data_IF_576861553706
#
_entry.id   IF_576861553706
#
_cell.length_a   1.000
_cell.length_b   1.000
_cell.length_c   1.000
_cell.angle_alpha   90.00
_cell.angle_beta   90.00
_cell.angle_gamma   90.00
#
_symmetry.space_group_name_H-M   'P 1'
#
loop_
_entity.id
_entity.type
_entity.pdbx_description
1 polymer ?
#
# COMPACT_ATOMS: atom_id res chain seq x y z
N UNK A 1 -15.00 26.25 5.83
CA UNK A 1 -14.41 24.75 4.73
C UNK A 1 -13.72 23.90 5.09
N UNK A 2 -13.00 24.05 6.38
CA UNK A 2 -12.09 22.91 6.53
C UNK A 2 -12.63 21.43 7.32
N UNK A 3 -14.27 21.40 7.51
CA UNK A 3 -14.59 20.31 8.23
C UNK A 3 -15.48 19.59 7.39
N UNK A 4 -15.61 20.37 5.96
CA UNK A 4 -16.73 19.48 5.06
C UNK A 4 -15.83 19.12 4.11
N UNK A 5 -14.47 19.48 4.08
CA UNK A 5 -13.48 18.52 2.95
C UNK A 5 -12.67 16.89 3.86
N UNK A 6 -12.94 17.28 5.34
CA UNK A 6 -12.57 15.96 5.90
C UNK A 6 -13.36 15.27 5.91
N UNK A 7 -14.57 15.30 5.81
CA UNK A 7 -16.00 14.26 5.92
C UNK A 7 -15.75 13.57 4.48
N UNK A 8 -15.22 14.61 3.71
CA UNK A 8 -15.30 13.71 2.06
C UNK A 8 -14.46 12.95 2.44
N UNK A 9 -13.25 13.20 2.71
CA UNK A 9 -12.23 12.36 2.44
C UNK A 9 -12.36 10.30 3.17
N UNK A 10 -12.78 10.75 4.32
CA UNK A 10 -13.21 9.98 5.17
C UNK A 10 -14.44 8.56 4.49
N UNK A 11 -15.37 9.10 4.12
CA UNK A 11 -16.29 8.72 3.02
C UNK A 11 -15.95 7.94 1.60
N UNK A 12 -14.86 8.62 1.04
CA UNK A 12 -14.02 8.29 -0.37
C UNK A 12 -13.97 6.70 0.18
N UNK A 13 -12.73 6.89 1.33
CA UNK A 13 -11.84 5.96 1.49
C UNK A 13 -12.47 4.44 1.92
N UNK A 14 -13.93 4.99 2.16
CA UNK A 14 -14.79 3.42 2.78
C UNK A 14 -15.58 3.06 1.28
N UNK A 15 -15.63 4.01 0.76
CA UNK A 15 -16.34 4.03 -0.74
C UNK A 15 -15.19 3.16 -1.61
N UNK A 16 -14.14 3.26 -1.85
CA UNK A 16 -13.18 2.79 -2.63
C UNK A 16 -12.98 1.22 -2.12
N UNK A 17 -12.47 1.09 -0.75
CA UNK A 17 -12.84 -0.41 -0.40
C UNK A 17 -13.79 -1.34 -0.69
N UNK A 18 -15.05 -0.54 -0.69
CA UNK A 18 -16.56 -1.14 -0.78
C UNK A 18 -16.77 -1.51 -2.51
N UNK A 19 -16.20 -0.53 -3.42
CA UNK A 19 -16.47 -0.41 -4.85
C UNK A 19 -15.46 -1.68 -5.28
N UNK A 20 -14.30 -1.58 -5.06
CA UNK A 20 -13.34 -2.40 -5.65
C UNK A 20 -13.50 -4.10 -4.88
N UNK A 21 -14.10 -4.28 -3.66
CA UNK A 21 -14.68 -5.13 -3.22
C UNK A 21 -16.36 -6.07 -3.98
N UNK A 22 -16.66 -4.61 -4.05
CA UNK A 22 -18.70 -5.62 -5.00
C UNK A 22 -18.65 -4.98 -6.23
N UNK A 23 -17.86 -4.06 -6.78
CA UNK A 23 -18.70 -3.60 -8.23
C UNK A 23 -17.36 -4.05 -9.16
N UNK A 24 -17.51 -4.44 -10.45
CA UNK A 24 -16.46 -5.03 -11.53
C UNK A 24 -15.69 -3.39 -12.02
N UNK A 25 -14.49 -3.42 -11.07
CA UNK A 25 -13.74 -2.15 -11.35
C UNK A 25 -12.07 -2.64 -11.62
N UNK A 26 -11.80 -4.12 -12.20
CA UNK A 26 -11.09 -4.76 -12.32
C UNK A 26 -11.08 -4.26 -14.45
N UNK A 27 -9.69 -4.15 -14.71
CA UNK A 27 -9.84 -3.83 -16.17
C UNK A 27 -10.33 -4.85 -17.31
N UNK A 28 -11.18 -4.20 -17.80
CA UNK A 28 -12.49 -4.91 -18.76
C UNK A 28 -12.02 -4.96 -20.61
N UNK A 29 -11.06 -4.00 -20.78
CA UNK A 29 -10.74 -3.95 -22.08
C UNK A 29 -9.23 -3.59 -21.81
N UNK A 30 -8.42 -3.56 -21.03
CA UNK A 30 -7.14 -3.92 -21.33
C UNK A 30 -6.55 -5.19 -20.76
N UNK A 31 -5.45 -5.42 -20.97
CA UNK A 31 -4.98 -6.48 -20.11
C UNK A 31 -3.47 -6.67 -18.92
N UNK A 32 -2.79 -7.16 -18.66
CA UNK A 32 -1.40 -6.75 -17.91
C UNK A 32 -0.64 -6.70 -18.64
N UNK A 33 -0.80 -7.65 -20.25
CA UNK A 33 0.83 -7.96 -21.05
C UNK A 33 0.80 -8.98 -20.69
N UNK A 34 1.05 -9.99 -19.39
CA UNK A 34 1.58 -11.18 -19.10
C UNK A 34 1.06 -12.84 -20.00
N UNK A 35 0.19 -12.39 -20.75
CA UNK A 35 -0.35 -13.77 -21.17
C UNK A 35 0.80 -13.47 -22.60
N UNK A 36 1.69 -12.21 -22.75
CA UNK A 36 2.41 -12.35 -24.00
C UNK A 36 4.07 -12.81 -23.60
N UNK A 37 4.11 -13.65 -22.18
CA UNK A 37 5.09 -13.55 -21.55
C UNK A 37 5.32 -14.90 -21.27
N UNK A 38 6.36 -15.94 -22.05
CA UNK A 38 6.27 -17.53 -21.86
C UNK A 38 7.17 -17.57 -21.32
N UNK A 39 7.50 -18.22 -20.43
CA UNK A 39 8.55 -18.98 -19.37
C UNK A 39 8.65 -20.38 -20.04
N UNK A 40 9.45 -20.51 -20.87
CA UNK A 40 10.51 -21.84 -21.46
C UNK A 40 10.03 -23.11 -20.13
N UNK A 41 9.64 -23.96 -20.63
CA UNK A 41 9.38 -24.65 -19.85
C UNK A 41 10.81 -25.96 -19.55
N UNK A 42 11.72 -26.32 -18.63
CA UNK A 42 12.69 -27.47 -18.65
C UNK A 42 11.83 -28.94 -18.27
N UNK A 43 11.82 -29.29 -18.70
CA UNK A 43 11.39 -30.93 -18.36
C UNK A 43 12.38 -32.10 -17.77
N UNK A 44 13.14 -31.15 -17.64
CA UNK A 44 14.48 -32.01 -16.68
C UNK A 44 15.70 -31.07 -15.71
N UNK A 45 14.83 -30.09 -15.21
CA UNK A 45 15.71 -29.53 -14.57
C UNK A 45 16.53 -30.48 -13.35
N UNK A 46 18.01 -29.42 -13.53
CA UNK A 46 18.94 -30.08 -12.76
C UNK A 46 18.51 -29.53 -11.32
N UNK A 47 17.81 -29.64 -10.77
CA UNK A 47 17.44 -28.93 -9.51
C UNK A 47 16.27 -29.47 -8.66
N UNK A 48 17.24 -29.00 -7.32
CA UNK A 48 16.48 -29.72 -6.12
C UNK A 48 14.90 -28.71 -5.74
N UNK A 49 13.92 -29.02 -5.56
CA UNK A 49 12.48 -28.01 -5.27
C UNK A 49 12.79 -27.59 -3.42
N UNK A 50 13.60 -28.64 -3.24
CA UNK A 50 14.32 -28.09 -1.61
C UNK A 50 15.00 -26.88 -1.25
N UNK A 51 15.80 -26.41 -2.48
CA UNK A 51 16.70 -25.84 -2.70
C UNK A 51 16.40 -24.63 -3.30
N UNK A 52 15.09 -24.55 -3.64
CA UNK A 52 14.52 -23.01 -4.23
C UNK A 52 14.58 -22.21 -2.93
N UNK A 53 15.57 -21.08 -3.63
CA UNK A 53 15.47 -19.61 -2.41
C UNK A 53 14.74 -18.92 -3.41
N UNK A 54 13.17 -18.28 -2.84
CA UNK A 54 12.92 -17.36 -3.11
C UNK A 54 13.74 -15.87 -2.22
N UNK A 55 14.48 -15.64 -1.63
CA UNK A 55 14.06 -14.68 -0.44
C UNK A 55 15.48 -13.97 -1.65
N UNK A 56 14.92 -12.54 -1.19
CA UNK A 56 15.59 -11.32 -1.62
C UNK A 56 16.27 -10.01 -0.44
N UNK A 57 17.41 -9.92 -0.85
CA UNK A 57 17.49 -8.54 -0.60
C UNK A 57 16.89 -7.30 -0.91
N UNK A 58 16.53 -6.36 0.10
CA UNK A 58 15.48 -5.30 -0.67
C UNK A 58 15.69 -4.02 0.37
N UNK A 59 16.10 -2.74 0.11
CA UNK A 59 16.68 -1.95 1.02
C UNK A 59 17.10 -2.35 2.40
N UNK A 60 17.97 -3.12 2.29
CA UNK A 60 18.58 -3.57 3.92
C UNK A 60 17.45 -4.95 4.63
N UNK A 61 16.87 -4.99 4.12
CA UNK A 61 15.62 -5.71 4.62
C UNK A 61 15.89 -7.13 4.10
N UNK A 62 15.87 -8.22 4.26
CA UNK A 62 15.72 -9.63 3.77
C UNK A 62 14.39 -9.76 3.66
N UNK A 63 13.65 -10.39 2.73
CA UNK A 63 12.34 -10.59 2.29
C UNK A 63 12.42 -12.11 2.13
N UNK A 64 11.38 -12.64 2.27
CA UNK A 64 11.29 -14.53 2.21
C UNK A 64 10.78 -14.61 0.65
N UNK A 65 10.52 -14.15 -0.17
CA UNK A 65 10.10 -14.01 -1.09
C UNK A 65 10.12 -12.39 -1.89
N UNK A 66 9.82 -12.64 -3.33
CA UNK A 66 9.91 -11.35 -4.19
C UNK A 66 8.86 -10.57 -4.39
N UNK A 67 8.38 -10.69 -3.11
CA UNK A 67 7.05 -9.64 -3.41
C UNK A 67 6.59 -8.79 -2.10
N UNK A 68 5.68 -7.59 -2.64
CA UNK A 68 5.28 -6.73 -1.48
C UNK A 68 3.54 -6.40 -1.53
N UNK A 69 3.12 -6.45 -0.72
CA UNK A 69 1.50 -5.90 -0.69
C UNK A 69 1.43 -4.20 -0.93
N UNK A 70 1.42 -4.18 -2.20
CA UNK A 70 0.53 -2.32 -2.82
C UNK A 70 -0.45 -1.95 -1.97
N UNK A 71 0.10 -0.60 -2.05
CA UNK A 71 -0.70 0.52 -1.10
C UNK A 71 -2.09 0.51 -1.37
N UNK A 72 -3.01 0.25 -0.73
CA UNK A 72 -4.44 0.26 -0.50
C UNK A 72 -4.92 1.13 0.08
N UNK A 73 -5.23 0.65 1.76
CA UNK A 73 -6.27 1.61 2.47
C UNK A 73 -5.56 2.07 3.56
N UNK A 74 -6.33 2.87 4.42
CA UNK A 74 -6.24 3.64 6.08
C UNK A 74 -7.00 4.60 5.89
N UNK A 75 -7.36 5.34 7.03
CA UNK A 75 -8.08 6.17 7.64
C UNK A 75 -9.94 6.39 7.79
N UNK A 76 -10.40 4.81 7.76
CA UNK A 76 -11.50 4.11 8.66
C UNK A 76 -11.32 2.88 9.69
N UNK A 77 -12.11 2.81 9.94
CA UNK A 77 -12.41 1.47 11.15
C UNK A 77 -12.27 0.38 10.28
N UNK A 78 -13.05 0.33 9.59
CA UNK A 78 -12.68 -0.93 8.11
C UNK A 78 -11.27 -0.57 7.86
N UNK A 79 -10.52 0.37 7.56
CA UNK A 79 -9.13 0.04 6.85
C UNK A 79 -8.45 -0.60 8.08
N UNK A 80 -8.43 -0.24 9.24
CA UNK A 80 -8.39 -0.48 10.51
C UNK A 80 -7.57 -1.62 10.17
N UNK A 81 -8.85 -2.51 9.95
CA UNK A 81 -9.09 -3.79 10.30
C UNK A 81 -7.98 -4.46 9.40
N UNK A 82 -8.10 -4.23 7.96
CA UNK A 82 -7.86 -4.78 6.98
C UNK A 82 -6.36 -4.30 6.78
N UNK A 83 -5.24 -3.49 7.42
CA UNK A 83 -4.02 -3.05 7.83
C UNK A 83 -3.32 -4.25 8.56
N UNK A 84 -4.01 -4.41 9.49
CA UNK A 84 -3.86 -5.13 10.68
C UNK A 84 -3.45 -6.14 10.31
N UNK A 85 -4.37 -7.25 9.28
CA UNK A 85 -4.49 -8.25 9.00
C UNK A 85 -3.83 -8.60 7.79
N UNK A 86 -3.47 -7.67 7.15
CA UNK A 86 -2.29 -7.95 5.84
C UNK A 86 -1.08 -7.54 6.69
N UNK A 87 -0.82 -6.83 7.56
CA UNK A 87 0.44 -6.50 8.42
C UNK A 87 0.81 -8.25 9.05
N UNK A 88 -0.38 -8.62 10.22
CA UNK A 88 -0.39 -9.59 10.24
C UNK A 88 0.29 -10.90 9.34
N UNK A 89 -0.30 -11.13 8.58
CA UNK A 89 -0.06 -11.71 6.98
C UNK A 89 1.55 -11.26 6.66
N UNK A 90 1.78 -10.44 6.53
CA UNK A 90 3.04 -9.59 5.94
C UNK A 90 4.52 -10.13 6.94
N UNK A 91 3.91 -9.97 8.22
CA UNK A 91 4.93 -10.35 9.13
C UNK A 91 5.24 -11.76 9.35
N UNK A 92 3.94 -12.70 9.11
CA UNK A 92 4.31 -14.27 9.04
C UNK A 92 4.28 -14.51 8.15
N UNK A 93 4.42 -14.01 6.60
CA UNK A 93 5.22 -14.53 5.80
C UNK A 93 6.79 -13.94 5.35
N UNK A 94 7.14 -13.23 6.23
CA UNK A 94 8.38 -12.59 6.16
C UNK A 94 8.43 -11.54 4.37
N UNK A 95 7.28 -10.77 4.17
CA UNK A 95 7.26 -9.83 3.05
C UNK A 95 6.69 -8.78 3.39
N UNK A 96 6.99 -7.75 2.35
CA UNK A 96 6.85 -6.15 2.94
C UNK A 96 5.61 -6.00 2.98
N UNK A 97 5.36 -4.43 3.32
CA UNK A 97 3.96 -4.29 3.29
C UNK A 97 4.30 -2.39 3.09
N UNK A 98 3.22 -1.68 2.09
CA UNK A 98 2.97 -0.27 1.87
C UNK A 98 1.46 -0.37 2.40
N UNK A 99 1.96 0.68 3.01
CA UNK A 99 -0.01 1.59 3.72
C UNK A 99 -0.61 1.94 2.52
N UNK A 100 -2.19 2.20 2.23
CA UNK A 100 -2.82 2.83 1.65
C UNK A 100 -2.06 4.65 1.65
N UNK A 101 -2.48 5.52 1.22
CA UNK A 101 -2.44 7.43 1.15
C UNK A 101 -2.54 7.56 2.46
N UNK A 102 -1.50 8.19 3.22
CA UNK A 102 -1.43 8.66 4.85
C UNK A 102 -2.32 10.16 5.04
N UNK A 103 -2.37 10.33 3.79
CA UNK A 103 -3.05 11.78 3.22
C UNK A 103 -4.17 11.92 4.54
N UNK A 104 -4.81 11.00 4.75
CA UNK A 104 -5.81 11.11 5.90
C UNK A 104 -5.85 11.58 6.92
N UNK A 105 -4.51 10.92 7.16
CA UNK A 105 -4.01 10.81 8.97
C UNK A 105 -3.46 12.13 8.68
N UNK A 106 -2.58 12.79 8.29
CA UNK A 106 -1.68 14.13 8.13
C UNK A 106 -3.29 14.95 7.83
N UNK A 107 -4.26 15.20 7.30
CA UNK A 107 -5.52 16.27 7.32
C UNK A 107 -5.84 15.96 8.53
N UNK A 108 -5.77 14.35 9.15
CA UNK A 108 -7.22 14.46 10.44
C UNK A 108 -6.27 13.42 11.67
N UNK A 109 -5.11 13.95 11.98
CA UNK A 109 -4.70 13.34 13.31
C UNK A 109 -5.55 11.77 14.19
N UNK A 110 -6.43 11.93 13.98
CA UNK A 110 -7.45 10.91 14.71
C UNK A 110 -7.16 9.63 14.36
N UNK A 111 -6.90 9.51 12.80
CA UNK A 111 -7.24 8.63 11.94
C UNK A 111 -5.83 8.05 11.92
N UNK A 112 -4.61 8.57 12.45
CA UNK A 112 -3.41 8.01 12.35
C UNK A 112 -3.42 6.47 12.89
N UNK A 113 -3.96 6.07 13.82
CA UNK A 113 -4.66 4.65 14.66
C UNK A 113 -4.55 3.38 13.30
N UNK A 114 -5.40 3.97 12.27
CA UNK A 114 -5.58 3.03 11.05
C UNK A 114 -4.37 2.62 10.10
N UNK A 115 -3.15 3.32 10.58
CA UNK A 115 -1.74 3.14 9.59
C UNK A 115 -0.81 2.44 10.57
N UNK A 116 -0.86 3.33 11.79
CA UNK A 116 0.07 2.74 13.14
C UNK A 116 0.29 1.19 13.39
N UNK A 117 -1.14 0.84 12.94
CA UNK A 117 -1.60 -1.06 13.33
C UNK A 117 -0.60 -1.67 12.22
N UNK A 118 -0.11 -0.95 11.57
CA UNK A 118 0.48 -2.09 10.36
C UNK A 118 2.36 -2.09 11.06
N UNK A 119 2.82 -1.63 11.98
CA UNK A 119 4.12 -1.33 12.96
C UNK A 119 3.89 -2.53 13.79
N UNK A 120 2.95 -1.97 14.42
CA UNK A 120 2.16 -2.39 16.21
C UNK A 120 2.09 -4.36 15.71
N UNK A 121 1.60 -4.43 14.17
CA UNK A 121 1.25 -5.90 13.90
C UNK A 121 2.93 -6.51 13.03
N UNK A 122 3.49 -6.12 12.17
CA UNK A 122 4.83 -5.80 11.78
C UNK A 122 5.81 -5.27 12.46
N UNK A 123 6.43 -5.88 13.33
CA UNK A 123 7.46 -5.16 13.59
C UNK A 123 8.94 -5.12 12.92
N UNK A 124 8.44 -6.24 12.33
CA UNK A 124 9.99 -6.42 11.63
C UNK A 124 10.15 -6.59 10.13
N UNK A 125 9.02 -6.37 9.55
CA UNK A 125 8.88 -6.39 8.22
C UNK A 125 9.93 -5.12 7.24
N UNK A 126 10.12 -5.27 6.26
CA UNK A 126 9.89 -3.68 5.47
C UNK A 126 8.97 -3.05 5.28
N UNK A 127 8.34 -2.02 5.73
CA UNK A 127 7.36 -1.24 6.40
C UNK A 127 7.70 -0.19 5.21
N UNK A 128 6.40 0.09 4.62
CA UNK A 128 6.62 0.96 3.54
C UNK A 128 5.55 2.58 3.14
N UNK A 129 5.79 3.71 3.91
CA UNK A 129 4.57 4.70 3.89
C UNK A 129 4.15 4.69 2.41
N UNK A 130 3.19 5.83 2.42
CA UNK A 130 3.02 6.31 1.27
C UNK A 130 2.39 7.30 1.17
N UNK A 131 2.10 8.39 0.48
CA UNK A 131 1.92 9.95 -0.31
C UNK A 131 1.60 10.07 -1.43
N UNK A 132 0.99 10.97 -1.85
CA UNK A 132 0.71 11.52 -3.17
C UNK A 132 1.77 12.52 -3.31
N UNK A 133 1.95 12.33 -5.20
CA UNK A 133 2.83 13.61 -5.56
C UNK A 133 2.03 14.99 -5.40
N UNK A 134 0.89 15.11 -5.69
CA UNK A 134 0.07 16.23 -5.46
C UNK A 134 0.15 16.89 -4.02
N UNK A 135 0.46 15.73 -2.76
CA UNK A 135 0.22 16.05 -1.24
C UNK A 135 1.59 17.10 -1.60
N UNK A 136 3.05 16.07 -1.69
CA UNK A 136 3.95 16.85 -1.33
C UNK A 136 4.61 18.19 -2.37
N UNK A 137 3.83 18.59 -3.39
CA UNK A 137 4.26 19.80 -3.61
C UNK A 137 3.24 20.69 -2.86
N UNK A 138 1.89 20.16 -2.50
CA UNK A 138 1.11 21.10 -1.56
C UNK A 138 1.81 21.60 -0.02
N UNK A 139 2.33 20.24 0.75
CA UNK A 139 2.78 20.02 1.77
C UNK A 139 4.24 20.35 1.97
N UNK A 140 5.35 20.19 0.88
CA UNK A 140 6.51 20.11 0.92
C UNK A 140 7.08 18.61 1.42
N UNK A 141 8.16 18.66 1.98
CA UNK A 141 9.18 17.31 2.34
C UNK A 141 8.43 16.83 3.82
N UNK A 142 8.39 18.05 4.48
CA UNK A 142 7.72 17.91 5.80
C UNK A 142 6.39 16.64 6.16
N UNK A 143 5.55 17.01 5.06
CA UNK A 143 4.39 15.74 4.69
C UNK A 143 5.44 14.34 4.67
N UNK A 144 5.91 14.33 3.93
CA UNK A 144 6.87 13.26 3.64
C UNK A 144 7.79 12.71 4.97
N UNK A 145 8.27 13.48 5.48
CA UNK A 145 8.76 13.28 6.81
C UNK A 145 7.72 12.49 7.82
N UNK A 146 6.78 13.55 7.79
CA UNK A 146 5.31 12.75 8.75
C UNK A 146 4.79 11.37 8.49
N UNK A 147 4.60 11.54 7.41
CA UNK A 147 4.34 9.95 6.69
C UNK A 147 5.47 8.66 7.41
N UNK A 148 6.41 9.20 6.86
CA UNK A 148 7.50 7.82 7.83
C UNK A 148 7.27 8.04 9.01
N UNK A 149 7.58 8.99 9.90
CA UNK A 149 7.30 8.95 11.64
C UNK A 149 6.25 8.46 11.95
N UNK A 150 4.99 8.65 11.23
CA UNK A 150 3.45 7.77 11.31
C UNK A 150 3.46 6.59 11.26
N UNK A 151 4.35 5.88 11.21
CA UNK A 151 4.42 4.35 11.32
C UNK A 151 5.96 3.55 11.14
N UNK A 152 6.61 4.55 11.99
CA UNK A 152 8.58 4.18 11.69
C UNK A 152 8.47 3.32 10.44
N UNK A 153 8.61 3.51 8.94
CA UNK A 153 8.41 3.26 7.94
C UNK A 153 10.07 3.10 7.20
N UNK A 154 10.36 2.43 6.82
CA UNK A 154 11.73 1.63 6.56
C UNK A 154 11.88 2.66 4.60
N UNK A 155 11.03 3.13 4.11
CA UNK A 155 11.49 3.65 2.88
C UNK A 155 9.77 4.16 2.71
N UNK A 156 9.21 5.49 1.60
CA UNK A 156 8.72 5.44 1.12
C UNK A 156 8.13 6.29 -0.30
N UNK A 157 7.06 5.23 -0.23
CA UNK A 157 6.24 5.51 -1.51
C UNK A 157 5.57 7.19 -1.95
N UNK A 158 5.72 7.37 -2.92
CA UNK A 158 5.51 8.33 -3.66
C UNK A 158 4.28 7.88 -5.01
N UNK A 159 2.95 7.96 -5.18
CA UNK A 159 2.09 7.64 -5.83
C UNK A 159 1.56 8.95 -6.59
N UNK A 160 1.86 7.93 -8.36
CA UNK A 160 1.15 9.27 -9.14
C UNK A 160 -0.65 8.50 -9.58
N UNK A 161 -1.32 9.63 -9.59
CA UNK A 161 -2.50 9.02 -9.73
C UNK A 161 -3.46 10.50 -10.46
N UNK A 162 -2.63 11.33 -11.76
CA UNK A 162 -3.56 12.23 -11.66
C UNK A 162 -4.80 12.00 -12.56
N UNK A 163 -4.91 11.00 -13.37
CA UNK A 163 -6.31 10.27 -13.78
C UNK A 163 -7.45 10.52 -13.00
N UNK A 164 -6.97 9.92 -11.94
CA UNK A 164 -7.81 9.52 -10.39
C UNK A 164 -8.31 10.52 -10.34
N UNK A 165 -7.36 11.71 -9.70
CA UNK A 165 -7.72 12.98 -9.31
C UNK A 165 -8.63 13.63 -10.48
N UNK A 166 -8.15 13.61 -11.70
CA UNK A 166 -8.78 14.96 -12.42
C UNK A 166 -10.42 14.27 -12.89
N UNK A 167 -10.77 12.67 -12.47
CA UNK A 167 -11.72 12.29 -12.59
C UNK A 167 -12.76 12.29 -11.50
N UNK A 168 -12.25 12.13 -10.40
CA UNK A 168 -13.02 12.39 -8.82
C UNK A 168 -13.50 14.06 -9.13
N UNK A 169 -14.76 13.42 -8.22
CA UNK A 169 -15.29 15.22 -8.06
C UNK A 169 -14.72 15.92 -6.90
N UNK A 170 -13.36 15.67 -6.27
CA UNK A 170 -13.00 16.57 -5.54
C UNK A 170 -11.56 16.49 -5.70
N UNK A 171 -11.24 15.96 -6.77
CA UNK A 171 -9.64 16.23 -7.14
C UNK A 171 -8.66 17.52 -7.13
#
# INVERSE_FOLDING_TARGET
>A
MGKLTKRKTLTRKADHIKICLQEEVEARKITSGFEDVHLIHDAIPEASLEEIDCSINLFGFRLSMPLIISAMTGGTRLAFKINAALAEAAESLGIALTVGSQRAALESPEQAYTFKVAREKAPNILLIANLGAAQLVRNGVEAAVEAVEMIEANALSIHLNALQEAVQPEG
#
